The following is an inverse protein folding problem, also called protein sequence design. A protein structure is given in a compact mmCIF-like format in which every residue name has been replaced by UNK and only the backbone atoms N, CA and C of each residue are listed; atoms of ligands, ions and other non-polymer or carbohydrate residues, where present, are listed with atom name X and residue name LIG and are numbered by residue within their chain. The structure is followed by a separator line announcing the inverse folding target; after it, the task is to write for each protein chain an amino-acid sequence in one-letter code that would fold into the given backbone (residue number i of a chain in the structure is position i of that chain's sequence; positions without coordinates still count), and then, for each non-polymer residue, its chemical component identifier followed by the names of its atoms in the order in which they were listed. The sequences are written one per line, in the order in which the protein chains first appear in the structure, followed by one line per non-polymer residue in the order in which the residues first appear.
data_IF_177315918831
#
_entry.id   IF_177315918831
#
_cell.length_a   1.000
_cell.length_b   1.000
_cell.length_c   1.000
_cell.angle_alpha   90.00
_cell.angle_beta   90.00
_cell.angle_gamma   90.00
#
_symmetry.space_group_name_H-M   'P 1'
#
loop_
_entity.id
_entity.type
_entity.pdbx_description
1 polymer ?
#
# COMPACT_ATOMS: atom_id res chain seq x y z
N UNK A 1 17.58 -9.46 -15.13
CA UNK A 1 16.38 -8.96 -14.88
C UNK A 1 15.81 -10.13 -13.59
N UNK A 2 15.79 -9.41 -12.28
CA UNK A 2 14.60 -10.52 -11.20
C UNK A 2 13.41 -10.37 -11.71
N UNK A 3 12.80 -11.08 -11.41
CA UNK A 3 11.48 -11.06 -11.99
C UNK A 3 10.69 -10.38 -10.51
N UNK A 4 9.41 -9.80 -11.22
CA UNK A 4 8.88 -8.51 -10.07
C UNK A 4 8.19 -9.79 -9.08
N UNK A 5 7.81 -9.48 -7.95
CA UNK A 5 6.68 -9.96 -7.02
C UNK A 5 5.16 -9.62 -7.76
N UNK A 6 4.78 -8.42 -8.57
CA UNK A 6 3.47 -8.24 -8.79
C UNK A 6 3.55 -7.86 -10.19
N UNK A 7 3.15 -8.72 -11.33
CA UNK A 7 2.46 -7.85 -12.53
C UNK A 7 0.90 -8.20 -12.77
N UNK A 8 0.66 -6.41 -13.05
CA UNK A 8 -0.87 -5.89 -13.28
C UNK A 8 -0.81 -6.18 -14.93
N UNK A 9 -1.38 -6.69 -15.90
CA UNK A 9 -1.09 -6.58 -16.91
C UNK A 9 -2.97 -6.44 -17.70
N UNK A 10 -2.32 -5.08 -18.87
CA UNK A 10 -4.01 -4.71 -19.36
C UNK A 10 -4.85 -4.35 -18.95
N UNK A 11 -4.48 -4.62 -17.35
CA UNK A 11 -6.60 -4.13 -16.52
C UNK A 11 -6.78 -3.27 -16.74
N UNK A 12 -8.38 -3.54 -17.11
CA UNK A 12 -9.92 -2.89 -17.40
C UNK A 12 -10.39 -3.07 -16.37
N UNK A 13 -11.49 -2.43 -16.37
CA UNK A 13 -12.83 -2.42 -15.52
C UNK A 13 -13.49 -1.14 -16.03
N UNK A 14 -14.59 -1.28 -15.87
CA UNK A 14 -15.69 0.15 -16.56
C UNK A 14 -16.39 -0.19 -14.71
N UNK A 15 -17.27 1.01 -14.59
CA UNK A 15 -18.59 0.67 -14.18
C UNK A 15 -19.82 1.99 -14.71
N UNK A 16 -21.00 1.41 -14.97
CA UNK A 16 -21.80 1.99 -15.58
C UNK A 16 -21.60 2.57 -16.68
N UNK A 17 -20.84 2.10 -17.89
CA UNK A 17 -20.33 2.83 -18.54
C UNK A 17 -18.94 3.74 -18.61
N UNK A 18 -18.28 3.67 -17.87
CA UNK A 18 -17.32 4.93 -17.57
C UNK A 18 -15.96 3.90 -17.61
N UNK A 19 -15.28 3.91 -17.99
CA UNK A 19 -13.60 2.88 -18.04
C UNK A 19 -13.08 3.63 -17.33
N UNK A 20 -12.93 3.09 -15.47
CA UNK A 20 -12.24 3.57 -14.55
C UNK A 20 -10.60 3.24 -14.71
N UNK A 21 -10.27 1.75 -14.94
CA UNK A 21 -9.42 1.49 -16.03
C UNK A 21 -9.13 0.95 -16.90
N UNK A 22 -8.38 1.18 -17.87
CA UNK A 22 -8.14 1.39 -19.24
C UNK A 22 -6.78 0.78 -19.67
N UNK A 23 -6.42 -0.72 -20.08
CA UNK A 23 -5.85 -1.54 -20.31
C UNK A 23 -4.15 -0.77 -19.55
N UNK A 24 -3.85 -0.47 -18.03
CA UNK A 24 -3.18 -0.44 -17.82
C UNK A 24 -2.47 -1.61 -17.34
N UNK A 25 -1.04 -1.36 -17.09
CA UNK A 25 -0.03 -1.82 -16.78
C UNK A 25 1.10 -1.63 -16.00
N UNK A 26 0.98 -1.98 -14.99
CA UNK A 26 2.38 -1.74 -13.91
C UNK A 26 2.83 -3.17 -12.94
N UNK A 27 4.06 -2.78 -12.44
CA UNK A 27 4.88 -4.39 -11.87
C UNK A 27 5.51 -3.19 -10.94
N UNK A 28 5.95 -4.05 -9.40
CA UNK A 28 6.24 -3.80 -8.34
C UNK A 28 7.72 -4.95 -8.07
N UNK A 29 8.82 -5.13 -7.52
CA UNK A 29 10.23 -5.44 -7.12
C UNK A 29 9.62 -5.58 -5.80
N UNK A 30 10.51 -6.78 -5.57
CA UNK A 30 11.00 -6.88 -4.09
C UNK A 30 12.07 -5.49 -3.99
N UNK A 31 11.53 -4.87 -2.02
CA UNK A 31 12.53 -3.78 -1.69
C UNK A 31 11.82 -3.17 -2.61
N UNK A 32 11.22 -2.92 -3.14
CA UNK A 32 10.87 -1.39 -4.10
C UNK A 32 9.18 -0.93 -3.75
N UNK A 33 9.50 0.69 -3.77
CA UNK A 33 8.68 1.20 -3.65
C UNK A 33 8.11 2.02 -5.02
N UNK A 34 6.49 2.24 -5.45
CA UNK A 34 6.52 2.47 -6.47
C UNK A 34 4.63 3.11 -6.19
N UNK A 35 5.05 4.17 -6.36
CA UNK A 35 4.38 5.59 -6.17
C UNK A 35 3.42 5.43 -7.29
N UNK A 36 2.04 5.43 -7.05
CA UNK A 36 0.61 5.87 -7.84
C UNK A 36 -0.09 6.88 -7.89
N UNK A 37 0.31 8.15 -8.68
CA UNK A 37 0.09 9.03 -8.96
C UNK A 37 -0.78 9.45 -9.81
N UNK A 38 -1.67 10.64 -9.62
CA UNK A 38 -2.60 11.19 -10.59
C UNK A 38 -3.48 11.91 -9.36
N UNK A 39 -4.91 12.91 -10.61
CA UNK A 39 -5.56 13.55 -9.85
C UNK A 39 -6.72 12.42 -8.95
N UNK A 40 -7.59 12.98 -8.30
CA UNK A 40 -8.90 12.30 -7.99
C UNK A 40 -9.80 11.95 -9.16
N UNK A 41 -10.19 10.38 -9.05
CA UNK A 41 -10.67 9.83 -10.40
C UNK A 41 -9.99 9.46 -11.29
N UNK A 42 -8.33 9.13 -11.56
CA UNK A 42 -7.49 9.11 -12.13
C UNK A 42 -7.65 7.53 -12.52
N UNK A 43 -7.96 6.74 -11.18
CA UNK A 43 -7.99 5.32 -11.85
C UNK A 43 -7.09 4.85 -10.31
N UNK A 44 -6.39 4.98 -9.92
CA UNK A 44 -5.17 5.06 -8.98
C UNK A 44 -5.97 3.35 -7.64
N UNK A 45 -7.29 4.27 -6.61
CA UNK A 45 -7.84 3.55 -5.72
C UNK A 45 -8.59 2.13 -6.64
N UNK A 46 -8.80 2.68 -7.80
CA UNK A 46 -9.19 1.48 -8.70
C UNK A 46 -8.62 0.36 -8.33
N UNK A 47 -7.50 0.53 -9.53
CA UNK A 47 -6.46 -0.42 -9.73
C UNK A 47 -5.93 -1.39 -8.55
N UNK A 48 -6.11 0.09 -7.22
CA UNK A 48 -4.83 -0.78 -6.34
C UNK A 48 -6.14 -2.50 -5.50
N UNK A 49 -8.12 -1.14 -5.64
CA UNK A 49 -8.53 -2.52 -5.11
C UNK A 49 -8.44 -3.66 -6.01
N UNK A 50 -8.92 -3.77 -7.47
CA UNK A 50 -8.34 -5.19 -8.33
C UNK A 50 -7.31 -5.88 -7.59
N UNK A 51 -5.86 -5.35 -7.31
CA UNK A 51 -4.98 -6.38 -6.43
C UNK A 51 -5.44 -6.47 -5.16
N UNK A 52 -6.10 -5.62 -4.06
CA UNK A 52 -6.52 -6.25 -2.86
C UNK A 52 -7.80 -7.50 -2.97
N UNK A 53 -8.61 -7.71 -4.32
CA UNK A 53 -9.02 -8.24 -4.23
C UNK A 53 -10.66 -7.37 -4.16
N UNK A 54 -10.68 -6.52 -3.78
CA UNK A 54 -11.79 -5.96 -3.33
C UNK A 54 -12.72 -5.28 -4.56
N UNK A 55 -12.43 -5.31 -6.06
CA UNK A 55 -12.43 -5.23 -7.26
C UNK A 55 -12.48 -6.29 -8.09
N UNK A 56 -12.97 -6.58 -9.14
CA UNK A 56 -12.56 -7.89 -10.03
C UNK A 56 -12.50 -7.02 -11.25
N UNK A 57 -11.30 -7.33 -11.97
CA UNK A 57 -10.69 -6.68 -13.54
C UNK A 57 -11.85 -6.87 -14.30
N UNK A 58 -12.32 -6.62 -15.68
CA UNK A 58 -13.37 -7.35 -16.62
C UNK A 58 -12.39 -7.89 -17.69
N UNK A 59 -10.86 -7.26 -17.73
CA UNK A 59 -9.80 -7.71 -18.61
C UNK A 59 -8.56 -7.56 -17.96
N UNK A 60 -7.67 -8.50 -18.51
CA UNK A 60 -6.13 -8.32 -18.05
C UNK A 60 -5.87 -9.17 -17.47
N UNK A 61 -4.35 -9.37 -16.63
CA UNK A 61 -3.90 -10.43 -16.16
C UNK A 61 -3.34 -9.79 -14.58
N UNK A 62 -3.44 -10.71 -13.77
CA UNK A 62 -2.44 -10.31 -11.99
C UNK A 62 -1.16 -11.67 -11.99
N UNK A 63 -0.37 -11.21 -12.49
CA UNK A 63 1.19 -12.16 -11.91
C UNK A 63 1.46 -12.11 -10.54
N UNK A 64 1.95 -13.07 -10.00
CA UNK A 64 2.93 -13.20 -8.74
C UNK A 64 3.61 -13.79 -8.68
N UNK A 65 5.09 -13.19 -8.62
CA UNK A 65 6.21 -14.24 -8.81
C UNK A 65 6.01 -14.61 -9.99
N UNK A 66 5.65 -13.94 -10.96
CA UNK A 66 5.85 -14.75 -12.63
C UNK A 66 4.70 -16.08 -12.72
N UNK A 67 3.90 -15.85 -11.76
CA UNK A 67 2.54 -17.57 -11.99
C UNK A 67 1.37 -16.67 -11.99
N UNK A 68 0.40 -16.85 -12.73
CA UNK A 68 -1.21 -16.40 -13.02
C UNK A 68 -1.66 -16.57 -11.50
N UNK A 69 -2.54 -15.39 -10.99
CA UNK A 69 -2.74 -15.15 -9.31
C UNK A 69 -4.26 -15.22 -9.86
N UNK A 70 -5.21 -15.78 -9.48
CA UNK A 70 -6.72 -15.11 -9.34
C UNK A 70 -7.40 -14.76 -8.04
N UNK A 71 -7.30 -13.67 -8.20
CA UNK A 71 -7.85 -13.15 -6.66
C UNK A 71 -9.38 -12.40 -7.31
N UNK A 72 -10.16 -12.72 -6.25
CA UNK A 72 -11.47 -12.71 -6.42
C UNK A 72 -11.66 -11.90 -5.47
N UNK A 73 -11.59 -11.90 -4.11
CA UNK A 73 -11.74 -11.76 -3.00
C UNK A 73 -10.89 -10.95 -2.17
N UNK A 74 -10.96 -10.32 -1.31
CA UNK A 74 -9.86 -9.88 -0.45
C UNK A 74 -8.62 -11.13 0.51
N UNK A 75 -9.92 -12.35 0.76
CA UNK A 75 -9.09 -13.29 0.80
C UNK A 75 -7.87 -14.32 0.53
N UNK A 76 -8.04 -14.18 -1.07
CA UNK A 76 -7.55 -14.42 -2.35
C UNK A 76 -6.14 -13.71 -2.14
N UNK A 77 -6.58 -12.21 -2.01
CA UNK A 77 -5.07 -10.95 -2.06
C UNK A 77 -4.01 -11.75 -0.92
N UNK A 78 -4.68 -11.97 0.56
CA UNK A 78 -3.91 -12.29 1.54
C UNK A 78 -3.17 -13.84 1.36
N UNK A 79 -3.42 -14.65 0.63
CA UNK A 79 -2.95 -15.81 0.06
C UNK A 79 -1.92 -15.90 -0.58
N UNK A 80 -1.96 -14.45 -0.78
CA UNK A 80 -0.34 -14.20 -1.96
C UNK A 80 0.24 -13.29 -1.42
N UNK A 81 0.18 -13.17 0.07
CA UNK A 81 0.99 -11.87 1.12
C UNK A 81 0.52 -10.64 0.94
N UNK A 82 -0.62 -10.10 0.20
CA UNK A 82 -1.02 -8.86 0.23
C UNK A 82 -1.67 -8.10 0.88
N UNK A 83 -1.51 -7.49 1.41
CA UNK A 83 -1.88 -6.65 2.75
C UNK A 83 -2.38 -4.99 2.14
N UNK A 84 -3.10 -4.43 2.44
CA UNK A 84 -3.59 -3.42 2.29
C UNK A 84 -4.21 -2.37 4.00
N UNK A 85 -3.20 -1.39 3.59
CA UNK A 85 -3.49 -0.08 4.89
C UNK A 85 -4.07 0.86 3.97
N UNK A 86 -5.22 0.95 4.54
CA UNK A 86 -6.10 2.58 3.93
C UNK A 86 -6.36 3.30 4.62
N UNK A 87 -6.68 4.28 4.06
CA UNK A 87 -6.61 5.90 4.25
C UNK A 87 -7.22 5.51 5.56
N UNK A 88 -8.45 4.94 6.12
CA UNK A 88 -8.72 4.84 6.87
C UNK A 88 -8.44 4.05 8.51
N UNK A 89 -7.87 3.42 7.92
CA UNK A 89 -6.49 2.61 8.74
C UNK A 89 -6.99 0.84 9.05
N UNK A 90 -8.66 1.09 8.80
CA UNK A 90 -9.41 0.07 9.18
C UNK A 90 -9.35 -0.76 10.99
N UNK A 91 -9.06 0.37 12.12
CA UNK A 91 -9.11 -0.06 13.10
C UNK A 91 -10.31 0.34 13.76
N UNK A 92 -10.24 -0.63 15.03
CA UNK A 92 -11.53 -0.39 15.87
C UNK A 92 -11.34 0.37 16.96
N UNK A 93 -11.40 1.38 16.75
CA UNK A 93 -11.36 3.12 18.12
C UNK A 93 -11.28 2.47 19.10
N UNK A 94 -12.73 1.78 19.80
CA UNK A 94 -13.15 1.31 20.89
C UNK A 94 -11.84 -0.20 21.59
N UNK A 95 -10.80 -0.67 20.69
CA UNK A 95 -9.99 -1.35 20.85
C UNK A 95 -8.47 -1.08 20.79
N UNK A 96 -8.15 -2.17 22.27
CA UNK A 96 -6.58 -1.60 22.04
C UNK A 96 -5.35 -1.94 20.95
N UNK A 97 -4.46 -1.53 20.96
CA UNK A 97 -3.07 -2.26 19.68
C UNK A 97 -3.49 -3.50 19.45
N UNK A 98 -3.23 -4.76 20.77
CA UNK A 98 -3.15 -5.97 20.34
C UNK A 98 -4.37 -6.60 19.98
N UNK A 99 -5.39 -6.04 20.13
CA UNK A 99 -6.86 -6.49 19.78
C UNK A 99 -7.34 -6.07 18.29
N UNK A 100 -6.57 -4.80 18.00
CA UNK A 100 -6.74 -4.47 16.58
C UNK A 100 -5.37 -5.01 15.85
N UNK A 101 -4.55 -5.59 15.84
CA UNK A 101 -3.45 -6.12 15.27
C UNK A 101 -4.19 -7.93 15.15
N UNK A 102 -4.92 -8.35 15.69
CA UNK A 102 -5.42 -9.97 15.60
C UNK A 102 -6.30 -9.67 15.08
N UNK A 103 -7.51 -8.94 14.89
CA UNK A 103 -8.65 -8.44 14.58
C UNK A 103 -9.50 -9.66 13.44
N UNK A 104 -9.72 -10.41 13.41
CA UNK A 104 -10.57 -11.49 12.31
C UNK A 104 -9.47 -12.87 12.34
N UNK A 105 -8.42 -12.65 13.32
CA UNK A 105 -7.16 -13.52 13.20
C UNK A 105 -6.66 -13.84 14.31
N UNK A 106 -7.57 -13.61 15.69
CA UNK A 106 -7.40 -14.04 17.18
C UNK A 106 -6.13 -15.08 17.58
N UNK A 107 -5.61 -15.31 18.01
CA UNK A 107 -4.88 -16.55 18.32
C UNK A 107 -5.63 -16.59 20.05
N UNK A 108 -5.82 -17.81 19.51
CA UNK A 108 -6.73 -18.63 20.70
C UNK A 108 -6.04 -19.87 20.85
N UNK A 109 -6.68 -20.48 22.35
CA UNK A 109 -6.31 -21.31 23.25
C UNK A 109 -6.63 -22.87 22.45
N UNK A 110 -6.07 -23.73 23.10
CA UNK A 110 -7.26 -25.30 22.33
C UNK A 110 -8.17 -25.24 23.10
N UNK A 111 -8.99 -24.59 23.87
CA UNK A 111 -9.94 -24.81 24.10
C UNK A 111 -10.86 -23.88 23.19
N UNK A 112 -10.51 -23.11 22.22
CA UNK A 112 -11.09 -22.16 21.56
C UNK A 112 -11.61 -20.92 21.76
N UNK A 113 -11.46 -20.39 23.29
CA UNK A 113 -11.26 -19.20 23.58
C UNK A 113 -10.44 -18.34 23.37
N UNK A 114 -10.13 -17.04 22.99
CA UNK A 114 -8.97 -15.59 22.74
C UNK A 114 -8.19 -15.79 23.73
N UNK A 115 -6.61 -15.75 23.19
CA UNK A 115 -5.83 -15.26 24.04
C UNK A 115 -4.95 -14.28 23.93
N UNK A 116 -5.66 -13.56 24.84
CA UNK A 116 -5.21 -12.18 24.69
C UNK A 116 -3.76 -11.78 25.03
N UNK A 117 -3.12 -12.76 26.82
CA UNK A 117 -1.91 -12.57 26.95
C UNK A 117 -1.15 -13.15 25.70
N UNK A 118 -1.26 -14.39 24.86
CA UNK A 118 -0.11 -14.79 23.82
C UNK A 118 -0.83 -13.56 22.52
N UNK A 119 -1.70 -12.59 22.73
CA UNK A 119 -1.86 -11.29 21.22
C UNK A 119 -1.11 -10.76 21.90
N UNK A 120 -1.12 -10.09 23.18
CA UNK A 120 -0.02 -9.07 23.47
C UNK A 120 0.93 -9.56 23.69
N UNK A 121 1.53 -10.32 24.13
CA UNK A 121 3.10 -10.63 23.72
C UNK A 121 3.43 -11.02 22.46
N UNK A 122 3.21 -11.29 20.97
CA UNK A 122 3.25 -10.78 20.57
C UNK A 122 2.85 -9.49 19.53
N UNK A 123 2.11 -9.15 20.05
CA UNK A 123 2.28 -7.32 19.42
C UNK A 123 2.98 -6.78 20.13
N UNK A 124 3.31 -7.37 21.35
CA UNK A 124 4.71 -6.30 22.04
C UNK A 124 5.81 -6.45 20.89
N UNK A 125 6.31 -8.04 20.60
CA UNK A 125 7.49 -7.98 19.58
C UNK A 125 7.76 -7.52 18.38
N UNK A 126 6.31 -7.67 17.94
CA UNK A 126 6.33 -6.74 16.19
C UNK A 126 6.37 -5.61 16.71
N UNK A 127 5.42 -5.02 17.64
CA UNK A 127 5.40 -2.81 17.96
C UNK A 127 7.06 -2.69 18.09
N UNK A 128 8.24 -3.44 19.08
CA UNK A 128 9.19 -3.17 19.40
C UNK A 128 10.18 -3.38 18.21
N UNK A 129 9.82 -4.32 17.19
CA UNK A 129 10.22 -3.92 15.86
C UNK A 129 10.53 -2.82 15.33
N UNK A 130 8.75 -2.41 15.14
CA UNK A 130 8.69 -1.33 14.01
C UNK A 130 8.86 -0.12 14.65
N UNK A 131 8.59 0.03 15.99
CA UNK A 131 7.81 1.35 16.25
C UNK A 131 8.27 1.04 18.16
N UNK A 132 9.65 0.90 18.22
CA UNK A 132 10.33 0.61 19.78
C UNK A 132 10.08 1.80 20.86
N UNK A 133 9.33 2.76 20.71
CA UNK A 133 8.72 3.70 21.53
C UNK A 133 7.50 3.76 21.81
N UNK A 134 7.09 2.83 21.25
CA UNK A 134 5.26 2.33 21.58
C UNK A 134 5.04 1.74 22.67
N UNK A 135 4.18 2.36 23.56
CA UNK A 135 4.12 1.99 24.75
C UNK A 135 2.65 1.74 25.65
N UNK A 136 1.67 2.36 24.79
CA UNK A 136 0.69 2.58 24.48
C UNK A 136 -0.53 1.13 24.40
N UNK A 137 0.01 0.01 24.74
CA UNK A 137 -0.85 -1.60 24.31
C UNK A 137 -2.11 -1.36 24.91
N UNK A 138 -2.35 -0.92 25.96
CA UNK A 138 -3.56 -1.22 26.99
C UNK A 138 -4.55 -0.17 26.53
N UNK A 139 -4.23 0.87 25.71
CA UNK A 139 -5.29 2.28 25.43
C UNK A 139 -5.89 1.97 24.62
N UNK A 140 -7.19 2.40 24.24
CA UNK A 140 -8.04 2.78 23.16
C UNK A 140 -7.55 3.03 21.81
N UNK A 141 -7.45 2.52 20.91
CA UNK A 141 -6.83 3.17 19.50
C UNK A 141 -6.91 4.35 19.33
N UNK A 142 -8.14 5.19 19.71
CA UNK A 142 -8.80 6.35 19.49
C UNK A 142 -8.01 7.16 20.57
N UNK A 143 -7.13 7.03 21.45
CA UNK A 143 -6.26 7.30 22.43
C UNK A 143 -4.93 7.77 21.86
N UNK A 144 -4.95 7.04 20.76
CA UNK A 144 -3.33 7.09 19.91
C UNK A 144 -3.22 8.03 19.46
N UNK A 145 -2.39 8.61 18.73
CA UNK A 145 -1.76 9.63 17.43
C UNK A 145 -1.85 9.09 16.53
N UNK A 146 -1.58 9.71 15.31
CA UNK A 146 -2.14 9.46 14.02
C UNK A 146 -0.73 8.41 13.57
N UNK A 147 0.07 9.29 14.08
CA UNK A 147 1.78 8.07 13.41
C UNK A 147 1.55 6.62 13.96
N UNK A 148 1.19 6.83 15.73
CA UNK A 148 1.01 5.55 16.51
C UNK A 148 -0.39 4.68 15.89
N UNK A 149 -1.37 4.82 15.16
CA UNK A 149 -2.52 4.14 14.66
C UNK A 149 -2.00 3.57 13.09
N UNK A 150 -0.96 4.64 12.36
CA UNK A 150 -0.02 3.65 11.01
C UNK A 150 0.47 2.65 11.87
N UNK A 151 1.23 2.90 12.58
CA UNK A 151 2.18 2.03 13.21
C UNK A 151 1.50 0.64 13.44
N UNK A 152 0.35 0.56 14.01
CA UNK A 152 -0.07 -0.69 14.70
C UNK A 152 -1.09 -1.62 12.98
N UNK A 153 -1.57 -0.65 12.22
CA UNK A 153 -1.94 -0.29 11.16
C UNK A 153 -0.91 -1.29 10.18
N UNK A 154 0.11 -1.03 10.26
CA UNK A 154 1.80 -1.70 9.53
C UNK A 154 2.15 -3.07 10.37
N UNK A 155 2.08 -3.05 11.46
CA UNK A 155 2.29 -4.08 12.26
C UNK A 155 1.68 -4.94 12.13
N UNK A 156 0.22 -5.07 11.87
CA UNK A 156 -1.12 -5.99 11.67
C UNK A 156 -0.49 -6.58 9.88
N UNK A 157 -0.48 -5.51 9.91
CA UNK A 157 -0.18 -6.22 7.79
C UNK A 157 1.63 -6.94 7.82
N UNK A 158 2.34 -6.72 8.55
CA UNK A 158 3.58 -7.17 8.84
C UNK A 158 4.15 -8.40 9.72
N UNK A 159 3.04 -8.57 10.62
CA UNK A 159 3.01 -9.96 11.63
C UNK A 159 2.41 -11.16 10.77
N UNK A 160 1.43 -10.65 9.61
CA UNK A 160 1.03 -11.76 8.75
C UNK A 160 1.58 -11.75 7.45
N UNK A 161 2.99 -11.71 7.88
CA UNK A 161 4.01 -11.97 6.51
C UNK A 161 3.84 -11.49 5.48
N UNK A 162 2.87 -10.17 5.38
CA UNK A 162 3.27 -9.38 4.10
C UNK A 162 4.70 -9.18 3.01
N UNK A 163 4.41 -9.59 1.83
CA UNK A 163 5.41 -9.27 1.01
C UNK A 163 5.32 -8.45 0.03
N UNK A 164 3.47 -7.67 -0.27
CA UNK A 164 3.37 -6.83 -1.02
C UNK A 164 2.24 -5.74 -0.39
N UNK A 165 3.14 -4.32 -0.06
CA UNK A 165 1.85 -4.11 0.73
C UNK A 165 1.50 -2.90 0.28
N UNK A 166 0.37 -2.50 0.09
CA UNK A 166 -0.50 -1.56 -0.30
C UNK A 166 -0.93 -0.32 0.52
N UNK A 167 -0.13 1.10 0.36
CA UNK A 167 -0.78 1.69 1.26
C UNK A 167 -1.27 3.01 0.42
N UNK A 168 -2.23 3.72 1.01
CA UNK A 168 -3.32 4.31 0.40
C UNK A 168 -3.24 5.43 1.59
N UNK A 169 -2.86 6.87 0.63
CA UNK A 169 -2.14 7.99 1.76
C UNK A 169 -1.51 7.81 2.80
N UNK A 170 -0.46 7.06 2.89
CA UNK A 170 -0.48 7.25 4.61
C UNK A 170 0.44 8.22 5.04
N UNK A 171 0.65 9.40 4.93
CA UNK A 171 1.30 10.45 5.58
C UNK A 171 0.32 11.36 5.59
N UNK A 172 -1.17 10.96 5.07
CA UNK A 172 -2.58 11.98 4.74
C UNK A 172 -2.53 12.75 6.21
N UNK A 173 -2.93 14.14 6.22
CA UNK A 173 -3.49 14.07 7.69
C UNK A 173 -2.52 14.16 8.80
N UNK A 174 -1.33 13.42 9.12
CA UNK A 174 0.02 13.51 9.60
C UNK A 174 0.37 15.17 10.48
N UNK A 175 1.34 15.00 11.00
CA UNK A 175 2.12 16.06 11.45
C UNK A 175 3.50 15.71 11.36
N UNK A 176 4.19 16.72 10.81
CA UNK A 176 5.72 16.37 10.52
C UNK A 176 6.38 15.65 11.08
N UNK A 177 6.71 15.24 12.18
CA UNK A 177 7.36 14.18 13.33
C UNK A 177 6.48 12.42 13.22
N UNK A 178 5.12 12.84 12.63
CA UNK A 178 4.59 11.48 12.53
C UNK A 178 4.79 11.23 11.12
N UNK A 179 4.76 11.92 10.18
CA UNK A 179 5.05 11.86 9.00
C UNK A 179 6.32 10.92 8.31
N UNK A 180 7.69 11.40 9.34
CA UNK A 180 8.85 11.10 9.35
C UNK A 180 9.08 10.05 10.00
N UNK A 181 8.31 9.17 10.93
CA UNK A 181 8.21 7.93 11.39
C UNK A 181 7.42 7.32 10.52
N UNK A 182 7.00 7.61 10.05
CA UNK A 182 6.23 6.58 9.11
C UNK A 182 6.92 6.31 7.53
N UNK A 183 7.61 7.18 6.82
CA UNK A 183 8.77 7.56 6.26
C UNK A 183 9.74 6.62 6.86
N UNK A 184 10.31 6.56 7.37
CA UNK A 184 11.46 5.52 8.03
C UNK A 184 10.98 4.11 7.64
N UNK A 185 9.74 3.95 8.40
CA UNK A 185 9.12 2.69 8.88
C UNK A 185 8.72 2.07 7.08
N UNK A 186 8.50 3.01 6.47
CA UNK A 186 8.30 2.53 4.77
C UNK A 186 9.91 2.27 4.48
N UNK A 187 10.80 2.71 4.47
CA UNK A 187 11.86 2.84 4.11
C UNK A 187 12.65 1.30 4.74
N UNK A 188 12.35 1.15 5.84
CA UNK A 188 12.78 0.28 6.61
C UNK A 188 12.26 -1.21 6.33
N UNK A 189 10.77 -1.44 6.00
CA UNK A 189 10.18 -2.57 5.53
C UNK A 189 10.45 -2.92 3.72
N UNK A 190 10.97 -1.50 3.30
CA UNK A 190 11.03 -1.71 1.85
C UNK A 190 12.79 -2.98 1.85
N UNK A 191 13.58 -2.14 2.97
CA UNK A 191 14.89 -2.74 3.20
C UNK A 191 14.69 -4.19 3.35
N UNK A 192 13.72 -4.59 4.38
CA UNK A 192 13.75 -5.94 4.57
C UNK A 192 12.89 -6.74 3.07
N UNK A 193 12.79 -6.02 2.15
CA UNK A 193 12.07 -6.87 0.66
C UNK A 193 10.79 -6.68 0.44
N UNK A 194 10.07 -6.07 1.28
CA UNK A 194 9.04 -6.04 1.10
C UNK A 194 8.61 -5.11 0.15
N UNK A 195 7.92 -5.31 -1.31
CA UNK A 195 7.39 -4.07 -2.04
C UNK A 195 6.41 -3.60 -2.00
N UNK A 196 6.16 -2.35 -1.67
CA UNK A 196 5.15 -1.66 -1.59
C UNK A 196 4.49 -0.80 -2.57
N UNK A 197 3.26 -0.76 -3.02
CA UNK A 197 2.62 0.37 -3.92
C UNK A 197 2.19 1.19 -2.87
N UNK A 198 2.35 2.77 -3.29
CA UNK A 198 2.22 3.78 -2.40
C UNK A 198 1.24 4.37 -3.21
N UNK A 199 0.20 4.82 -2.80
CA UNK A 199 -0.67 5.56 -3.52
C UNK A 199 -0.87 7.25 -2.47
N UNK A 200 -0.03 8.33 -2.98
CA UNK A 200 -0.36 9.30 -2.77
C UNK A 200 -0.70 10.18 -4.04
N UNK A 201 -1.04 11.40 -3.23
CA UNK A 201 -1.53 12.92 -4.09
C UNK A 201 -0.54 13.70 -4.06
N UNK A 202 0.31 13.65 -3.22
CA UNK A 202 1.56 14.53 -2.58
C UNK A 202 2.81 14.10 -3.43
N UNK A 203 3.20 15.16 -4.34
CA UNK A 203 4.62 14.84 -5.10
C UNK A 203 6.09 14.67 -4.11
N UNK A 204 5.90 15.34 -3.56
CA UNK A 204 7.05 15.11 -2.51
C UNK A 204 6.87 14.19 -1.66
N UNK A 205 5.89 13.52 -0.81
CA UNK A 205 5.87 12.21 -0.53
C UNK A 205 6.48 10.87 -1.58
N UNK A 206 5.81 11.13 -2.76
CA UNK A 206 6.83 9.99 -3.98
C UNK A 206 8.02 10.38 -3.87
N UNK A 207 8.53 11.46 -4.54
CA UNK A 207 9.96 11.89 -4.17
C UNK A 207 10.78 11.45 -3.18
N UNK A 208 10.39 11.44 -2.26
CA UNK A 208 10.67 11.29 -0.89
C UNK A 208 11.31 9.61 -0.73
N UNK A 209 10.13 8.80 -0.82
CA UNK A 209 9.49 7.38 -0.57
C UNK A 209 9.66 6.37 -1.71
N UNK A 210 9.33 6.63 -2.79
CA UNK A 210 9.58 6.14 -4.03
C UNK A 210 11.00 6.02 -4.93
N UNK A 211 10.73 4.47 -5.49
CA UNK A 211 12.03 3.99 -6.66
C UNK A 211 11.19 4.73 -8.01
N UNK A 212 10.50 4.14 -8.43
CA UNK A 212 9.56 4.47 -9.48
C UNK A 212 8.33 5.50 -9.05
N UNK A 213 7.64 6.30 -10.02
CA UNK A 213 6.63 7.08 -10.23
C UNK A 213 5.55 6.01 -11.33
N UNK A 214 4.49 5.71 -11.39
CA UNK A 214 3.56 5.44 -11.83
C UNK A 214 2.52 6.64 -12.03
N UNK A 215 2.13 7.17 -13.12
CA UNK A 215 1.03 8.66 -13.43
C UNK A 215 0.08 7.82 -14.42
N UNK A 216 -1.15 8.08 -13.36
CA UNK A 216 -2.18 7.87 -13.65
C UNK A 216 -3.00 9.27 -14.21
N UNK A 217 -3.68 9.20 -15.45
CA UNK A 217 -4.52 9.93 -15.81
C UNK A 217 -5.93 9.39 -16.82
N UNK A 218 -7.18 9.80 -16.37
CA UNK A 218 -8.44 9.30 -17.00
C UNK A 218 -8.30 7.76 -16.83
N UNK A 219 -8.20 6.87 -16.26
CA UNK A 219 -8.16 5.79 -15.97
C UNK A 219 -7.23 4.72 -16.75
N UNK A 220 -5.97 5.55 -17.47
CA UNK A 220 -5.16 4.92 -18.17
C UNK A 220 -3.54 5.29 -17.73
N UNK A 221 -2.68 4.42 -17.60
CA UNK A 221 -1.43 4.79 -17.49
C UNK A 221 -0.62 5.44 -18.41
N UNK A 222 -0.04 7.10 -18.18
CA UNK A 222 0.69 8.15 -18.77
C UNK A 222 1.82 7.37 -18.84
N UNK A 223 2.67 6.39 -17.73
CA UNK A 223 3.73 6.35 -17.84
C UNK A 223 4.57 5.60 -16.66
N UNK A 224 5.47 4.97 -16.31
CA UNK A 224 6.28 4.89 -15.00
C UNK A 224 7.65 5.79 -15.60
N UNK A 225 8.14 6.13 -14.55
CA UNK A 225 9.27 6.66 -14.13
C UNK A 225 10.35 6.41 -13.16
N UNK A 226 11.86 6.09 -13.05
CA UNK A 226 12.24 6.31 -12.01
C UNK A 226 12.79 7.66 -11.42
N UNK A 227 11.79 7.68 -10.18
CA UNK A 227 12.17 9.27 -9.33
C UNK A 227 13.28 9.84 -9.45
N UNK A 228 14.47 9.24 -9.20
CA UNK A 228 16.22 9.44 -9.26
C UNK A 228 16.34 10.56 -10.59
N UNK A 229 15.02 10.01 -11.69
CA UNK A 229 15.61 11.03 -13.36
C UNK A 229 14.50 11.86 -13.27
N UNK A 230 13.14 12.02 -12.16
CA UNK A 230 12.64 13.24 -12.86
C UNK A 230 12.50 14.23 -11.80
N UNK A 231 11.90 15.47 -12.08
CA UNK A 231 11.87 16.73 -10.97
C UNK A 231 10.22 16.66 -10.62
N UNK A 232 10.24 17.36 -9.87
CA UNK A 232 8.43 17.76 -9.01
C UNK A 232 7.61 18.44 -10.21
N UNK A 233 8.05 18.97 -11.14
CA UNK A 233 7.62 19.75 -12.77
C UNK A 233 7.34 18.67 -13.53
N UNK A 234 8.45 17.68 -13.54
CA UNK A 234 8.15 16.61 -14.74
C UNK A 234 7.12 15.66 -14.49
N UNK A 235 6.65 15.21 -12.93
CA UNK A 235 5.34 14.36 -12.57
C UNK A 235 4.11 15.32 -12.89
N UNK A 236 4.60 16.59 -12.14
CA UNK A 236 3.05 17.57 -12.33
C UNK A 236 2.86 17.83 -13.85
N UNK A 237 3.74 17.66 -14.63
CA UNK A 237 3.52 17.57 -16.10
C UNK A 237 2.92 16.32 -16.74
N UNK A 238 3.10 15.42 -16.21
CA UNK A 238 2.80 14.06 -16.36
C UNK A 238 1.12 14.29 -15.80
N UNK A 239 1.03 14.23 -14.63
CA UNK A 239 -0.11 14.67 -13.95
C UNK A 239 -1.25 15.39 -14.69
N UNK A 240 -0.84 17.01 -14.92
CA UNK A 240 -1.37 17.55 -15.57
C UNK A 240 -2.07 17.67 -16.90
N UNK A 241 -0.97 17.30 -17.50
CA UNK A 241 -0.61 17.36 -19.37
C UNK A 241 -0.75 15.94 -19.66
N UNK A 242 -0.58 14.99 -18.66
CA UNK A 242 -0.85 13.73 -19.50
C UNK A 242 0.44 13.47 -20.65
N UNK A 243 1.73 13.84 -20.36
CA UNK A 243 3.09 13.87 -21.36
C UNK A 243 3.77 13.44 -20.61
N UNK A 244 4.59 12.78 -21.34
CA UNK A 244 6.01 11.43 -20.49
C UNK A 244 7.08 12.95 -20.79
N UNK A 245 8.27 12.88 -19.79
CA UNK A 245 8.83 13.69 -19.30
C UNK A 245 9.99 13.09 -21.14
N UNK A 246 9.97 12.61 -21.17
CA UNK A 246 11.22 11.85 -22.50
C UNK A 246 10.79 11.94 -24.13
N UNK A 247 8.79 12.51 -24.48
CA UNK A 247 8.55 12.52 -25.33
C UNK A 247 8.75 13.79 -25.80
N UNK A 248 9.01 15.08 -25.26
CA UNK A 248 9.48 16.43 -25.67
C UNK A 248 10.95 16.46 -26.00
N UNK A 249 11.45 15.34 -26.28
CA UNK A 249 13.17 15.18 -26.55
C UNK A 249 13.50 15.09 -28.36
N UNK A 250 12.11 14.63 -28.43
CA UNK A 250 11.99 14.32 -30.02
C UNK A 250 11.32 15.22 -31.05
N UNK A 251 10.94 16.66 -30.47
CA UNK A 251 10.23 17.99 -31.78
C UNK A 251 11.55 19.15 -31.78
#
# INVERSE_FOLDING_TARGET
MTTPLVEMKNISISFGGVKAVDNVSVDLHAGEVVGLLGHNGAGKSTLIKILSGAYRADAGEILIEGKKATIQNPRDARSYNIETIYQTLALADNLDASSNLFLGREIVTPWGLVNDDAMEAEARKIMHRLNPNFHKFSDPVSALSGGQRQSVAIARAVYFNARILIMDEPTAALGPQETQMVSDLIQQLKSEGIGIFLISHDIHDVLELCDRASVMKNGKLVGTVDVKDVTDDDLLSMIILGRHPHENAAA
#
